data_IF_894948878169
#
_entry.id   IF_894948878169
#
_cell.length_a   1.000
_cell.length_b   1.000
_cell.length_c   1.000
_cell.angle_alpha   90.00
_cell.angle_beta   90.00
_cell.angle_gamma   90.00
#
_symmetry.space_group_name_H-M   'P 1'
#
loop_
_entity.id
_entity.type
_entity.pdbx_description
1 polymer ?
#
# COMPACT_ATOMS: atom_id res chain seq x y z
N UNK A 1 -22.00 -34.78 -7.19
CA UNK A 1 -22.78 -33.65 -6.11
C UNK A 1 -22.76 -32.41 -7.04
N UNK A 2 -23.02 -31.43 -7.16
CA UNK A 2 -22.97 -30.06 -7.86
C UNK A 2 -21.76 -29.96 -6.85
N UNK A 3 -21.31 -28.77 -6.57
CA UNK A 3 -20.44 -28.41 -5.63
C UNK A 3 -20.97 -27.08 -6.01
N UNK A 4 -21.73 -26.53 -4.51
CA UNK A 4 -22.05 -25.36 -4.68
C UNK A 4 -20.85 -24.05 -4.66
N UNK A 5 -20.59 -23.62 -5.87
CA UNK A 5 -19.95 -22.47 -6.16
C UNK A 5 -19.97 -21.44 -5.42
N UNK A 6 -21.33 -21.22 -4.84
CA UNK A 6 -21.17 -19.98 -4.39
C UNK A 6 -20.62 -20.14 -2.75
N UNK A 7 -20.81 -21.15 -2.06
CA UNK A 7 -20.42 -21.19 -1.01
C UNK A 7 -18.36 -21.27 -1.08
N UNK A 8 -18.13 -22.26 -2.18
CA UNK A 8 -16.57 -21.89 -2.26
C UNK A 8 -16.11 -20.78 -2.50
N UNK A 9 -16.78 -19.72 -3.44
CA UNK A 9 -16.71 -18.00 -3.23
C UNK A 9 -16.38 -17.56 -2.26
N UNK A 10 -17.38 -18.21 -1.74
CA UNK A 10 -17.82 -17.06 -0.13
C UNK A 10 -16.59 -17.49 0.62
N UNK A 11 -16.06 -18.72 0.68
CA UNK A 11 -14.65 -18.75 1.68
C UNK A 11 -13.87 -18.31 1.30
N UNK A 12 -13.41 -18.15 -0.47
CA UNK A 12 -12.00 -17.95 -0.79
C UNK A 12 -12.04 -16.17 -0.82
N UNK A 13 -13.16 -15.41 -0.56
CA UNK A 13 -13.96 -14.25 -0.34
C UNK A 13 -13.05 -14.12 1.62
N UNK A 14 -13.92 -14.67 2.05
CA UNK A 14 -13.22 -14.50 3.40
C UNK A 14 -11.94 -14.85 3.98
N UNK A 15 -11.29 -16.08 3.16
CA UNK A 15 -10.19 -16.38 3.28
C UNK A 15 -8.82 -14.92 3.15
N UNK A 16 -9.41 -14.49 1.77
CA UNK A 16 -8.93 -13.71 0.58
C UNK A 16 -8.62 -12.40 2.20
N UNK A 17 -10.01 -11.74 2.76
CA UNK A 17 -9.99 -10.54 3.78
C UNK A 17 -9.06 -11.07 5.25
N UNK A 18 -9.01 -12.12 5.49
CA UNK A 18 -8.36 -12.57 6.60
C UNK A 18 -6.87 -12.61 6.00
N UNK A 19 -6.31 -12.94 4.96
CA UNK A 19 -4.82 -13.05 4.38
C UNK A 19 -4.32 -11.28 4.26
N UNK A 20 -5.17 -10.47 3.89
CA UNK A 20 -5.12 -8.96 3.94
C UNK A 20 -4.96 -8.19 5.14
N UNK A 21 -5.66 -8.58 6.25
CA UNK A 21 -5.57 -8.50 7.83
C UNK A 21 -4.55 -8.66 7.93
N UNK A 22 -4.13 -10.14 7.62
CA UNK A 22 -2.89 -10.67 8.52
C UNK A 22 -1.72 -9.75 7.86
N UNK A 23 -1.75 -9.79 6.87
CA UNK A 23 -0.43 -9.17 5.99
C UNK A 23 -0.53 -7.44 6.31
N UNK A 24 -1.32 -6.33 6.68
CA UNK A 24 -1.62 -5.30 7.38
C UNK A 24 -1.06 -5.34 8.68
N UNK A 25 -1.48 -5.79 9.20
CA UNK A 25 -0.72 -5.97 10.48
C UNK A 25 0.88 -6.62 10.43
N UNK A 26 1.43 -7.29 10.18
CA UNK A 26 2.57 -8.01 9.96
C UNK A 26 3.40 -6.42 8.96
N UNK A 27 2.45 -5.82 8.11
CA UNK A 27 3.29 -4.54 8.13
C UNK A 27 3.19 -2.99 8.78
N UNK A 28 2.47 -3.01 9.51
CA UNK A 28 2.45 -2.54 10.96
C UNK A 28 3.53 -2.97 12.01
N UNK A 29 3.87 -4.39 12.14
CA UNK A 29 4.22 -4.20 12.76
C UNK A 29 5.84 -4.49 12.78
N UNK A 30 6.24 -4.41 11.24
CA UNK A 30 7.34 -4.60 10.84
C UNK A 30 8.19 -2.68 10.48
N UNK A 31 7.17 -1.65 10.24
CA UNK A 31 7.40 -0.17 10.21
C UNK A 31 7.23 0.04 11.30
N UNK A 32 6.85 -0.41 12.71
CA UNK A 32 7.31 0.11 13.78
C UNK A 32 8.74 0.02 14.16
N UNK A 33 9.44 -1.87 14.16
CA UNK A 33 10.43 -2.23 13.93
C UNK A 33 11.55 -1.44 13.41
N UNK A 34 11.32 -1.15 12.43
CA UNK A 34 11.82 0.33 11.35
C UNK A 34 12.67 1.42 11.82
N UNK A 35 11.33 1.81 12.28
CA UNK A 35 11.30 3.15 13.05
C UNK A 35 11.90 3.46 14.40
N UNK A 36 11.58 2.50 14.94
CA UNK A 36 12.69 1.96 16.74
C UNK A 36 14.37 2.06 16.19
N UNK A 37 14.62 1.37 14.98
CA UNK A 37 15.91 1.07 15.02
C UNK A 37 16.72 2.07 13.86
N UNK A 38 15.56 2.47 13.40
CA UNK A 38 16.34 3.84 12.11
C UNK A 38 17.23 4.87 13.05
N UNK A 39 18.00 5.61 12.64
CA UNK A 39 18.79 6.65 13.39
C UNK A 39 19.06 7.65 12.23
N UNK A 40 17.92 8.39 11.80
CA UNK A 40 18.60 9.31 10.44
C UNK A 40 19.70 10.08 10.80
N UNK A 41 20.34 10.18 9.84
CA UNK A 41 21.94 11.13 9.73
C UNK A 41 21.51 12.37 9.23
N UNK A 42 21.61 13.45 10.10
CA UNK A 42 21.29 14.70 9.64
C UNK A 42 22.48 15.37 8.74
N UNK A 43 23.59 14.26 8.14
CA UNK A 43 24.26 14.73 6.62
C UNK A 43 23.75 14.13 5.59
N UNK A 44 22.75 13.21 5.36
CA UNK A 44 22.10 12.47 4.23
C UNK A 44 20.79 13.66 3.58
N UNK A 45 21.23 13.34 2.37
CA UNK A 45 19.87 13.98 1.50
C UNK A 45 18.77 13.05 1.53
N UNK A 46 17.20 13.41 1.77
CA UNK A 46 16.16 12.62 1.58
C UNK A 46 16.09 12.20 0.17
N UNK A 47 15.89 10.78 0.20
CA UNK A 47 15.05 10.52 -0.84
C UNK A 47 13.77 10.16 -1.09
N UNK A 48 13.41 10.87 -2.46
CA UNK A 48 11.50 10.85 -2.28
C UNK A 48 11.45 9.40 -3.01
N UNK A 49 10.63 8.80 -2.26
CA UNK A 49 9.71 7.50 -3.06
C UNK A 49 8.01 7.89 -2.92
N UNK A 50 7.86 7.34 -4.39
CA UNK A 50 6.68 7.83 -5.14
C UNK A 50 5.89 6.12 -5.71
N UNK A 51 4.85 6.10 -5.06
CA UNK A 51 4.14 4.91 -5.67
C UNK A 51 2.84 5.24 -6.78
N UNK A 52 3.68 4.93 -8.48
CA UNK A 52 3.03 5.32 -9.25
C UNK A 52 2.27 4.31 -9.62
N UNK A 53 2.09 2.67 -9.03
CA UNK A 53 1.13 1.54 -9.53
C UNK A 53 -0.39 2.04 -9.11
N UNK A 54 -1.09 1.62 -10.11
CA UNK A 54 -2.72 1.75 -9.73
C UNK A 54 -3.04 0.54 -8.56
N UNK A 55 -3.63 0.89 -7.73
CA UNK A 55 -3.80 -0.35 -6.84
C UNK A 55 -5.39 -0.17 -6.16
N UNK A 56 -5.94 -1.28 -6.16
CA UNK A 56 -7.66 -1.22 -5.53
C UNK A 56 -7.40 -1.68 -4.23
N UNK A 57 -6.54 -2.73 -3.42
CA UNK A 57 -6.59 -3.05 -2.33
C UNK A 57 -5.24 -3.96 -1.82
N UNK A 58 -4.93 -4.04 -0.89
CA UNK A 58 -4.00 -5.04 -0.24
C UNK A 58 -2.80 -4.54 -0.86
N UNK A 59 -2.06 -5.14 -0.64
CA UNK A 59 -0.29 -4.79 -1.32
C UNK A 59 0.38 -5.74 -2.54
N UNK A 60 0.52 -4.40 -3.35
CA UNK A 60 0.74 -4.92 -5.21
C UNK A 60 2.24 -5.22 -4.87
N UNK A 61 2.64 -6.05 -5.17
CA UNK A 61 4.12 -6.53 -5.79
C UNK A 61 5.38 -5.09 -5.82
N UNK A 62 4.79 -4.21 -6.65
CA UNK A 62 5.53 -2.55 -6.82
C UNK A 62 5.56 -1.56 -5.26
N UNK A 63 4.41 -1.91 -4.60
CA UNK A 63 4.07 -1.40 -3.24
C UNK A 63 5.01 -2.03 -2.31
N UNK A 64 5.48 -3.46 -2.18
CA UNK A 64 6.07 -4.26 -1.41
C UNK A 64 7.56 -4.07 -1.51
N UNK A 65 8.17 -3.68 -2.66
CA UNK A 65 9.37 -3.17 -2.98
C UNK A 65 9.97 -2.10 -2.78
N UNK A 66 8.39 -0.82 -3.01
CA UNK A 66 9.10 0.24 -2.17
C UNK A 66 9.42 0.41 -0.93
N UNK A 67 8.58 -0.46 -0.32
CA UNK A 67 8.31 -0.37 1.48
C UNK A 67 10.01 -1.44 1.53
N UNK A 68 9.97 -2.59 1.32
CA UNK A 68 11.63 -2.84 1.74
C UNK A 68 12.96 -2.22 1.40
N UNK A 69 12.57 -0.85 -0.26
CA UNK A 69 13.60 -0.02 -0.22
C UNK A 69 13.82 0.81 0.38
N UNK A 70 12.27 1.43 0.99
CA UNK A 70 12.24 2.71 1.67
C UNK A 70 12.46 2.22 3.31
N UNK A 71 12.21 0.88 3.51
CA UNK A 71 13.10 0.75 4.95
C UNK A 71 14.54 0.33 5.18
N UNK A 72 15.21 -0.22 4.33
CA UNK A 72 16.63 -0.35 3.95
C UNK A 72 17.36 1.26 3.88
N UNK A 73 17.21 1.95 3.32
CA UNK A 73 17.04 3.60 3.21
C UNK A 73 16.91 3.84 4.55
N UNK A 74 16.40 3.89 5.01
CA UNK A 74 15.98 4.46 6.77
C UNK A 74 16.63 3.52 7.83
N UNK A 75 17.21 2.28 7.63
CA UNK A 75 17.85 1.48 8.73
C UNK A 75 19.40 1.99 8.11
N UNK A 76 19.74 2.46 6.86
CA UNK A 76 21.03 3.07 6.65
C UNK A 76 20.99 4.48 7.23
N UNK A 77 20.15 5.35 7.46
CA UNK A 77 20.26 6.56 7.92
C UNK A 77 19.79 7.51 7.12
N UNK A 78 19.13 7.25 5.68
CA UNK A 78 18.99 8.14 4.95
C UNK A 78 17.91 8.73 5.22
N UNK A 79 17.24 9.65 5.21
CA UNK A 79 15.91 10.40 5.19
C UNK A 79 15.22 9.76 4.40
N UNK A 80 13.70 9.37 4.89
CA UNK A 80 13.33 8.61 3.31
C UNK A 80 11.22 9.90 3.53
N UNK A 81 10.79 10.02 2.03
CA UNK A 81 10.02 10.64 2.39
C UNK A 81 8.94 10.54 1.33
N UNK A 82 8.00 9.69 1.28
CA UNK A 82 6.93 8.58 0.67
C UNK A 82 5.93 10.03 0.40
N UNK A 83 5.58 9.98 -1.44
CA UNK A 83 4.71 10.53 -1.64
C UNK A 83 3.59 9.32 -2.09
N UNK A 84 2.20 10.13 -1.53
CA UNK A 84 1.29 9.13 -1.37
C UNK A 84 0.05 9.91 -2.54
N UNK A 85 -0.63 9.59 -3.53
CA UNK A 85 -1.74 9.82 -4.17
C UNK A 85 -2.72 10.08 -3.05
N UNK A 86 -3.52 11.78 -3.05
CA UNK A 86 -4.64 11.87 -3.03
C UNK A 86 -5.71 12.20 -3.39
N UNK A 87 -6.15 11.73 -4.84
CA UNK A 87 -7.12 11.48 -5.43
C UNK A 87 -6.65 12.77 -6.75
N UNK A 88 -5.36 12.60 -7.07
CA UNK A 88 -4.60 12.76 -8.07
C UNK A 88 -5.25 12.61 -9.66
N UNK A 89 -5.69 11.25 -9.86
CA UNK A 89 -6.31 10.45 -11.13
C UNK A 89 -7.77 11.23 -10.79
N UNK A 90 -8.19 11.48 -12.20
CA UNK A 90 -9.27 11.72 -12.86
C UNK A 90 -10.31 10.34 -12.87
N UNK A 91 -9.38 9.31 -14.04
CA UNK A 91 -9.58 7.68 -14.20
C UNK A 91 -8.79 7.24 -13.74
N UNK A 92 -9.22 5.64 -12.74
CA UNK A 92 -8.06 4.65 -12.55
C UNK A 92 -8.29 3.42 -13.48
N UNK A 93 -6.86 3.13 -14.09
CA UNK A 93 -7.13 1.93 -14.68
C UNK A 93 -7.31 0.69 -14.11
N UNK A 94 -6.83 0.68 -13.21
CA UNK A 94 -7.83 -0.40 -12.58
C UNK A 94 -9.03 -0.59 -11.78
N UNK A 95 -9.20 0.59 -11.97
CA UNK A 95 -10.80 0.99 -11.05
C UNK A 95 -11.78 1.56 -12.29
N UNK A 96 -11.31 1.33 -13.22
CA UNK A 96 -12.10 1.33 -14.80
C UNK A 96 -13.51 -0.02 -15.04
N UNK A 97 -14.19 1.00 -14.96
CA UNK A 97 -15.68 0.42 -15.37
C UNK A 97 -16.07 -0.11 -16.51
N UNK A 98 -15.84 -0.91 -16.99
CA UNK A 98 -15.89 -1.38 -18.60
C UNK A 98 -17.55 -1.10 -19.39
N UNK A 99 -18.44 -0.85 -18.68
CA UNK A 99 -19.80 -0.48 -18.72
C UNK A 99 -19.93 0.98 -18.64
N UNK A 100 -19.00 1.56 -17.57
CA UNK A 100 -19.11 2.68 -17.30
C UNK A 100 -18.14 3.56 -17.16
N UNK A 101 -17.05 3.87 -18.21
CA UNK A 101 -15.70 4.84 -18.19
C UNK A 101 -15.77 5.66 -17.56
N UNK A 102 -16.65 6.72 -17.43
CA UNK A 102 -16.90 7.77 -16.47
C UNK A 102 -17.22 7.62 -15.05
N UNK A 103 -16.90 6.46 -14.54
CA UNK A 103 -17.05 5.68 -12.78
C UNK A 103 -16.01 6.05 -12.36
N UNK A 104 -15.84 6.82 -11.19
CA UNK A 104 -15.18 7.67 -10.22
C UNK A 104 -13.94 6.24 -9.56
N UNK A 105 -13.06 6.51 -9.61
CA UNK A 105 -11.71 5.89 -8.63
C UNK A 105 -12.31 5.61 -7.46
N UNK A 106 -11.99 4.62 -6.97
CA UNK A 106 -12.17 3.72 -6.02
C UNK A 106 -11.40 4.09 -4.69
N UNK A 107 -10.36 5.82 -4.37
CA UNK A 107 -9.68 5.80 -3.93
C UNK A 107 -9.89 5.47 -2.76
N UNK A 108 -11.03 5.58 -2.18
CA UNK A 108 -10.78 5.40 -0.43
C UNK A 108 -10.15 3.89 0.15
N UNK A 109 -9.98 2.71 -1.28
CA UNK A 109 -9.49 1.50 -0.37
C UNK A 109 -8.34 1.79 -0.70
N UNK A 110 -7.76 2.32 -1.97
CA UNK A 110 -6.23 2.67 -2.21
C UNK A 110 -5.66 3.58 -1.18
N UNK A 111 -6.40 5.08 -0.60
CA UNK A 111 -6.06 5.61 0.26
C UNK A 111 -5.66 4.60 2.15
N UNK A 112 -6.98 3.69 2.15
CA UNK A 112 -6.62 3.22 3.36
C UNK A 112 -5.08 2.07 3.39
N UNK A 113 -5.40 1.55 2.41
CA UNK A 113 -3.89 0.76 1.77
C UNK A 113 -2.26 1.54 2.05
N UNK A 114 -2.51 2.84 1.22
CA UNK A 114 -1.70 3.55 1.69
C UNK A 114 -1.18 3.80 2.49
N UNK A 115 -2.13 4.24 3.76
CA UNK A 115 -1.81 4.14 5.19
C UNK A 115 -1.28 3.33 5.89
N UNK A 116 -1.68 2.01 5.91
CA UNK A 116 -0.87 1.20 6.19
C UNK A 116 0.22 0.52 5.92
N UNK A 117 0.70 0.57 4.30
CA UNK A 117 2.28 0.68 3.98
C UNK A 117 3.29 1.96 4.52
N UNK A 118 2.60 3.07 4.63
CA UNK A 118 3.44 3.86 5.10
C UNK A 118 3.48 4.32 6.29
N UNK A 119 3.23 3.29 7.22
CA UNK A 119 2.85 3.10 8.97
C UNK A 119 3.83 4.23 9.04
N UNK A 120 4.05 4.43 9.94
CA UNK A 120 6.00 5.37 10.79
C UNK A 120 6.70 6.27 9.70
N UNK A 121 6.30 6.50 8.31
CA UNK A 121 7.27 6.76 7.40
C UNK A 121 6.45 8.66 7.99
N UNK A 122 7.62 9.75 6.77
CA UNK A 122 7.53 10.50 7.05
C UNK A 122 6.57 10.42 5.52
N UNK A 123 5.32 11.51 5.44
CA UNK A 123 4.29 11.41 3.92
C UNK A 123 4.24 12.66 3.79
N UNK A 124 4.14 12.68 2.55
CA UNK A 124 4.06 14.23 1.63
C UNK A 124 2.74 13.11 0.68
N UNK A 125 1.64 14.11 0.21
CA UNK A 125 0.42 14.27 -0.36
C UNK A 125 0.94 14.91 -1.76
N UNK A 126 0.44 14.25 -3.01
CA UNK A 126 0.48 14.84 -3.89
C UNK A 126 -0.75 15.01 -4.29
#
# INVERSE_FOLDING_TARGET
>A
MPVDLSFQRNLERVQRIISRRQNDSRIVAMANRVAENTRENPGEKPVVLFNASTRLSGLSLNAGFQLLTGWALQLSGVPVVHFVCQRGLSRCVHGTDRDNPYRLPPCDECFRQSRINTTRANVRNL
#
